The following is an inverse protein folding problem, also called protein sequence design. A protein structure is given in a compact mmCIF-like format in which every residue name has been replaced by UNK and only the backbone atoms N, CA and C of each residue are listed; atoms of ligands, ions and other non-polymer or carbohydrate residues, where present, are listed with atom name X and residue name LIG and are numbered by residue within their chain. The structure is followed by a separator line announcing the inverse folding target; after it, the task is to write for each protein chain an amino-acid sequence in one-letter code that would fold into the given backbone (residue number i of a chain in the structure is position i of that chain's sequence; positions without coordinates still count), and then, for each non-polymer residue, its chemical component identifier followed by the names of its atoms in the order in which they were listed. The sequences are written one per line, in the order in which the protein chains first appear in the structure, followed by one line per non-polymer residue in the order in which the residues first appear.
data_IF_389547612875
#
_entry.id   IF_389547612875
#
_cell.length_a   1.000
_cell.length_b   1.000
_cell.length_c   1.000
_cell.angle_alpha   90.00
_cell.angle_beta   90.00
_cell.angle_gamma   90.00
#
_symmetry.space_group_name_H-M   'P 1'
#
loop_
_entity.id
_entity.type
_entity.pdbx_description
1 polymer ?
#
# COMPACT_ATOMS: atom_id res chain seq x y z
N UNK A 1 9.51 18.02 -15.34
CA UNK A 1 8.43 16.85 -14.46
C UNK A 1 8.03 16.21 -15.85
N UNK A 2 7.79 14.89 -15.62
CA UNK A 2 7.76 14.31 -16.75
C UNK A 2 5.86 14.17 -16.76
N UNK A 3 5.18 14.29 -17.65
CA UNK A 3 3.69 14.53 -18.31
C UNK A 3 3.21 13.35 -17.11
N UNK A 4 3.51 12.20 -17.29
CA UNK A 4 2.63 10.99 -16.25
C UNK A 4 3.43 11.27 -14.45
N UNK A 5 4.10 11.76 -14.31
CA UNK A 5 4.62 12.57 -12.75
C UNK A 5 3.48 13.45 -12.13
N UNK A 6 3.23 14.15 -13.43
CA UNK A 6 2.61 15.50 -12.74
C UNK A 6 1.02 15.37 -13.15
N UNK A 7 0.38 14.04 -13.46
CA UNK A 7 -0.94 13.48 -13.89
C UNK A 7 -1.41 13.11 -12.56
N UNK A 8 -0.33 12.09 -12.08
CA UNK A 8 -0.85 11.42 -11.07
C UNK A 8 -0.66 12.32 -9.72
N UNK A 9 -0.64 13.83 -10.22
CA UNK A 9 0.02 14.39 -8.63
C UNK A 9 -1.48 15.09 -8.72
N UNK A 10 -2.36 14.89 -9.85
CA UNK A 10 -4.04 15.70 -9.52
C UNK A 10 -4.99 15.12 -9.51
N UNK A 11 -5.40 15.33 -8.67
CA UNK A 11 -6.84 14.86 -8.25
C UNK A 11 -8.06 14.57 -10.10
N UNK A 12 -8.06 13.02 -9.87
CA UNK A 12 -8.76 13.42 -11.38
C UNK A 12 -9.80 14.27 -11.68
N UNK A 13 -10.71 14.66 -11.65
CA UNK A 13 -11.55 15.95 -11.66
C UNK A 13 -10.51 17.15 -12.50
N UNK A 14 -9.75 17.62 -11.72
CA UNK A 14 -8.93 18.67 -12.15
C UNK A 14 -7.81 18.20 -13.94
N UNK A 15 -8.30 17.15 -14.27
CA UNK A 15 -7.32 16.55 -15.03
C UNK A 15 -8.07 16.95 -16.70
N UNK A 16 -7.75 16.78 -17.63
CA UNK A 16 -8.31 16.96 -19.42
C UNK A 16 -8.73 15.55 -19.59
N UNK A 17 -9.67 15.88 -20.59
CA UNK A 17 -10.33 14.12 -21.32
C UNK A 17 -9.33 13.67 -21.53
N UNK A 18 -7.97 13.88 -22.45
CA UNK A 18 -6.99 13.27 -22.79
C UNK A 18 -5.72 12.49 -22.10
N UNK A 19 -5.68 13.43 -20.76
CA UNK A 19 -4.77 13.14 -19.55
C UNK A 19 -5.66 11.69 -18.74
N UNK A 20 -6.53 11.86 -18.90
CA UNK A 20 -7.76 10.69 -17.89
C UNK A 20 -7.17 9.29 -19.13
N UNK A 21 -7.63 9.62 -19.97
CA UNK A 21 -7.62 8.51 -21.54
C UNK A 21 -6.00 8.12 -21.30
N UNK A 22 -5.26 8.72 -21.15
CA UNK A 22 -3.54 8.27 -20.88
C UNK A 22 -3.51 7.81 -19.99
N UNK A 23 -4.02 8.36 -18.34
CA UNK A 23 -3.72 7.57 -16.89
C UNK A 23 -4.20 5.86 -17.21
N UNK A 24 -6.07 5.78 -17.59
CA UNK A 24 -6.27 4.81 -17.81
C UNK A 24 -6.03 3.99 -18.60
N UNK A 25 -5.11 3.96 -19.96
CA UNK A 25 -4.37 3.04 -21.03
C UNK A 25 -3.10 2.85 -20.24
N UNK A 26 -2.33 3.78 -19.59
CA UNK A 26 -1.01 2.83 -18.49
C UNK A 26 -1.34 2.09 -17.45
N UNK A 27 -2.75 2.73 -17.14
CA UNK A 27 -3.21 2.01 -16.05
C UNK A 27 -3.82 0.35 -15.99
N UNK A 28 -4.54 0.73 -17.25
CA UNK A 28 -4.93 -1.22 -17.85
C UNK A 28 -4.27 -1.63 -18.51
N UNK A 29 -2.98 -1.20 -18.77
CA UNK A 29 -2.15 -2.21 -19.07
C UNK A 29 -0.82 -2.99 -18.17
N UNK A 30 -1.31 -2.03 -16.93
CA UNK A 30 -0.42 -3.19 -15.17
C UNK A 30 -1.54 -4.37 -15.49
N UNK A 31 -0.92 -5.30 -14.90
CA UNK A 31 -1.43 -6.99 -14.73
C UNK A 31 -2.42 -6.49 -13.90
N UNK A 32 -3.80 -6.91 -13.58
CA UNK A 32 -4.46 -7.39 -12.31
C UNK A 32 -3.49 -8.58 -11.51
N UNK A 33 -3.47 -8.15 -10.17
CA UNK A 33 -2.66 -9.29 -9.69
C UNK A 33 -3.46 -10.46 -9.70
N UNK A 34 -2.91 -11.67 -9.64
CA UNK A 34 -3.21 -13.09 -9.61
C UNK A 34 -2.95 -13.61 -8.07
N UNK A 35 -3.36 -14.88 -8.13
CA UNK A 35 -3.05 -15.85 -6.65
C UNK A 35 -1.64 -15.96 -6.30
N UNK A 36 -0.58 -16.07 -7.39
CA UNK A 36 0.90 -15.75 -7.08
C UNK A 36 1.38 -14.62 -7.12
N UNK A 37 0.67 -13.78 -6.97
CA UNK A 37 1.71 -12.13 -6.98
C UNK A 37 1.48 -11.71 -5.82
N UNK A 38 2.79 -11.32 -5.26
CA UNK A 38 3.33 -11.05 -4.03
C UNK A 38 3.07 -9.48 -3.96
N UNK A 39 1.71 -9.46 -2.59
CA UNK A 39 1.15 -8.35 -2.18
C UNK A 39 2.32 -7.80 -1.50
N UNK A 40 1.58 -6.29 -1.21
CA UNK A 40 2.24 -5.64 0.29
C UNK A 40 1.46 -4.95 1.12
N UNK A 41 1.30 -5.12 2.59
CA UNK A 41 0.61 -3.71 2.85
C UNK A 41 1.80 -2.61 3.93
N UNK A 42 1.85 -2.01 3.57
CA UNK A 42 2.72 -0.50 4.88
C UNK A 42 1.59 -0.55 5.81
N UNK A 43 2.41 -0.76 6.72
CA UNK A 43 1.24 -0.28 8.37
C UNK A 43 2.30 0.02 9.32
N UNK A 44 2.25 1.00 10.00
CA UNK A 44 2.71 1.44 11.53
C UNK A 44 3.30 0.53 12.40
N UNK A 45 4.69 1.01 12.68
CA UNK A 45 5.33 0.04 13.68
C UNK A 45 4.16 -0.64 14.53
N UNK A 46 3.41 0.85 15.24
CA UNK A 46 2.45 -0.14 16.09
C UNK A 46 1.99 -0.81 15.78
N UNK A 47 1.13 -1.10 14.26
CA UNK A 47 0.29 -1.91 13.84
C UNK A 47 0.94 -3.49 13.84
N UNK A 48 2.56 -3.33 13.34
CA UNK A 48 2.95 -4.31 13.23
C UNK A 48 3.34 -5.21 14.38
N UNK A 49 3.31 -4.14 15.72
CA UNK A 49 3.92 -5.16 16.99
C UNK A 49 2.51 -5.39 17.07
N UNK A 50 1.28 -4.82 16.88
CA UNK A 50 -0.20 -5.42 17.64
C UNK A 50 -0.02 -7.00 16.63
N UNK A 51 0.30 -7.05 14.74
CA UNK A 51 0.32 -8.39 14.48
C UNK A 51 1.18 -9.30 15.48
N UNK A 52 2.57 -8.99 15.77
CA UNK A 52 3.30 -9.66 16.38
C UNK A 52 3.04 -10.37 17.64
N UNK A 53 2.04 -9.59 18.31
CA UNK A 53 1.75 -9.65 19.78
C UNK A 53 0.90 -10.51 19.42
N UNK A 54 -0.18 -11.14 18.22
CA UNK A 54 -1.51 -11.74 18.04
C UNK A 54 -2.77 -11.23 18.59
N UNK A 55 -2.61 -9.54 18.78
CA UNK A 55 -3.97 -8.83 18.95
C UNK A 55 -4.27 -8.42 18.08
N UNK A 56 -4.43 -8.61 16.14
CA UNK A 56 -5.08 -9.06 15.07
C UNK A 56 -5.07 -10.22 14.99
N UNK A 57 -5.97 -10.43 14.12
CA UNK A 57 -6.97 -11.33 13.57
C UNK A 57 -6.21 -12.21 12.59
N UNK A 58 -5.14 -12.25 11.94
CA UNK A 58 -4.37 -12.79 10.92
C UNK A 58 -4.84 -12.07 9.56
N UNK A 59 -4.97 -11.30 9.36
CA UNK A 59 -5.97 -10.93 8.50
C UNK A 59 -4.97 -9.32 7.64
N UNK A 60 -5.50 -9.26 6.39
CA UNK A 60 -5.54 -7.98 5.49
C UNK A 60 -6.21 -7.42 4.73
N UNK A 61 -6.27 -5.77 4.90
CA UNK A 61 -7.22 -5.12 4.04
C UNK A 61 -7.12 -4.19 3.67
N UNK A 62 -7.79 -3.16 3.46
CA UNK A 62 -7.76 -1.72 2.61
C UNK A 62 -6.65 -1.58 1.39
N UNK A 63 -5.66 -0.62 1.13
CA UNK A 63 -4.51 -0.08 0.37
C UNK A 63 -3.49 -0.63 0.61
N UNK A 64 -3.24 -1.74 -0.67
CA UNK A 64 -2.21 -2.14 -0.60
C UNK A 64 -1.15 -2.14 -2.23
N UNK A 65 -0.47 -2.92 -2.40
CA UNK A 65 0.66 -2.86 -3.71
C UNK A 65 1.05 -4.01 -4.02
N UNK A 66 1.50 -4.22 -5.43
CA UNK A 66 2.34 -5.71 -5.68
C UNK A 66 3.62 -5.09 -5.46
N UNK A 67 4.43 -5.76 -4.76
CA UNK A 67 5.55 -5.46 -4.22
C UNK A 67 7.31 -4.97 -4.87
N UNK A 68 6.62 -5.75 -6.54
CA UNK A 68 7.33 -5.37 -7.28
C UNK A 68 7.66 -3.92 -7.90
N UNK A 69 6.62 -3.71 -7.45
CA UNK A 69 5.89 -2.07 -8.59
C UNK A 69 6.43 -0.96 -7.02
N UNK A 70 7.05 -1.39 -5.99
CA UNK A 70 6.99 -0.99 -5.08
C UNK A 70 8.90 -0.59 -4.84
N UNK A 71 9.53 -2.01 -5.52
CA UNK A 71 10.95 -2.09 -5.57
C UNK A 71 11.94 -0.66 -5.51
N UNK A 72 11.89 0.38 -5.89
CA UNK A 72 12.14 1.87 -5.83
C UNK A 72 12.10 2.47 -4.89
N UNK A 73 10.99 1.88 -3.81
CA UNK A 73 10.80 2.60 -2.13
C UNK A 73 11.47 1.69 -1.55
N UNK A 74 12.58 2.00 -0.91
CA UNK A 74 13.96 1.12 -0.61
C UNK A 74 14.23 1.33 1.07
N UNK A 75 13.84 2.84 1.42
CA UNK A 75 13.41 3.50 3.43
C UNK A 75 12.30 3.48 3.72
N UNK A 76 11.85 3.64 5.00
CA UNK A 76 10.57 4.16 5.19
C UNK A 76 10.34 5.40 4.89
N UNK A 77 11.09 6.25 5.04
CA UNK A 77 10.80 7.66 4.58
C UNK A 77 10.41 7.35 2.60
N UNK A 78 11.02 6.51 1.82
CA UNK A 78 10.45 6.21 0.60
C UNK A 78 9.01 5.73 0.07
N UNK A 79 8.42 4.71 1.17
CA UNK A 79 7.18 4.63 1.61
C UNK A 79 6.18 6.18 2.31
N UNK A 80 6.79 6.35 3.10
CA UNK A 80 6.09 7.24 3.01
C UNK A 80 5.55 8.53 2.17
N UNK A 81 6.30 8.97 1.06
CA UNK A 81 6.41 9.66 -0.19
C UNK A 81 5.67 9.27 -1.30
N UNK A 82 6.09 7.90 -1.18
CA UNK A 82 6.09 7.52 -2.67
C UNK A 82 4.47 6.78 -2.52
N UNK A 83 4.11 6.44 -1.02
CA UNK A 83 2.31 5.43 -1.07
C UNK A 83 1.31 6.56 -0.31
N UNK A 84 2.34 8.06 0.14
CA UNK A 84 1.39 9.07 0.59
C UNK A 84 0.81 8.60 1.43
N UNK A 85 1.68 8.19 2.60
CA UNK A 85 1.54 7.88 4.21
C UNK A 85 1.59 9.07 5.34
N UNK A 86 1.47 10.27 4.54
CA UNK A 86 1.92 11.89 4.94
C UNK A 86 0.45 12.43 5.15
N UNK A 87 -1.13 11.23 5.04
CA UNK A 87 -2.20 11.96 5.05
C UNK A 87 -2.47 11.98 6.18
N UNK A 88 -3.87 12.66 6.75
CA UNK A 88 -4.33 13.33 7.89
C UNK A 88 -5.69 12.45 8.03
N UNK A 89 -5.76 12.10 8.93
CA UNK A 89 -7.27 11.51 9.83
C UNK A 89 -8.05 12.67 9.78
N UNK A 90 -9.22 12.24 10.20
CA UNK A 90 -10.51 13.36 10.37
C UNK A 90 -10.28 14.16 11.56
N UNK A 91 -9.29 13.37 12.59
CA UNK A 91 -9.12 14.36 13.91
C UNK A 91 -7.92 14.82 13.71
N UNK A 92 -7.31 15.24 12.65
CA UNK A 92 -5.94 16.02 12.38
C UNK A 92 -4.86 15.33 12.74
N UNK A 93 -5.01 14.05 12.74
CA UNK A 93 -3.65 13.05 13.18
C UNK A 93 -2.80 13.05 12.25
N UNK A 94 -1.79 12.23 11.89
CA UNK A 94 -1.25 11.94 11.08
C UNK A 94 -1.17 10.17 11.29
N UNK A 95 -1.32 9.12 10.71
CA UNK A 95 -1.20 7.50 11.40
C UNK A 95 0.01 7.25 11.07
N UNK A 96 0.99 7.87 10.24
CA UNK A 96 2.14 7.73 9.75
C UNK A 96 3.13 9.02 10.54
N UNK A 97 4.38 8.71 11.32
CA UNK A 97 5.06 9.51 11.24
C UNK A 97 6.51 9.18 11.37
N UNK A 98 7.14 9.73 10.82
CA UNK A 98 8.52 9.55 10.01
C UNK A 98 9.93 9.32 11.07
N UNK A 99 9.35 10.36 11.70
CA UNK A 99 10.52 10.35 13.39
C UNK A 99 10.06 8.54 13.95
N UNK A 100 9.10 8.05 13.53
CA UNK A 100 8.78 6.67 13.84
C UNK A 100 10.93 5.91 13.72
N UNK A 101 10.87 6.55 12.50
CA UNK A 101 12.50 5.94 11.86
C UNK A 101 11.96 4.76 11.05
N UNK A 102 10.95 3.70 11.49
CA UNK A 102 10.28 2.51 10.52
C UNK A 102 9.27 2.74 10.17
N UNK A 103 8.94 1.78 9.71
CA UNK A 103 7.43 1.12 9.33
C UNK A 103 7.78 -0.63 9.73
N UNK A 104 5.94 -1.26 9.39
CA UNK A 104 6.00 -2.67 9.30
C UNK A 104 5.53 -2.74 7.69
N UNK A 105 5.90 -3.75 6.99
CA UNK A 105 5.49 -3.85 5.56
C UNK A 105 5.41 -5.43 5.35
N UNK A 106 3.94 -5.71 5.56
CA UNK A 106 3.47 -7.18 5.60
C UNK A 106 3.57 -7.73 3.58
N UNK A 107 4.46 -8.30 3.54
CA UNK A 107 4.24 -9.15 2.55
C UNK A 107 3.51 -10.50 2.41
N UNK A 108 2.54 -10.50 1.14
CA UNK A 108 1.48 -11.70 1.35
C UNK A 108 0.89 -12.60 0.07
N UNK A 109 0.62 -13.75 -0.29
CA UNK A 109 -0.13 -13.56 -1.34
C UNK A 109 -1.62 -14.62 -0.64
N UNK A 110 -2.78 -14.74 -1.89
CA UNK A 110 -3.35 -15.06 -1.57
C UNK A 110 -4.27 -15.85 -3.02
N UNK A 111 -5.37 -16.77 -2.73
CA UNK A 111 -5.91 -17.31 -3.35
C UNK A 111 -7.31 -16.28 -4.01
N UNK A 112 -7.55 -15.54 -2.81
CA UNK A 112 -8.80 -14.70 -3.08
C UNK A 112 -8.40 -13.31 -3.58
N UNK A 113 -6.96 -13.14 -4.08
CA UNK A 113 -6.88 -11.33 -4.73
C UNK A 113 -7.54 -11.39 -5.70
N UNK A 114 -7.59 -12.28 -6.89
CA UNK A 114 -8.04 -11.93 -8.48
C UNK A 114 -9.49 -11.63 -8.27
N UNK A 115 -10.34 -11.86 -7.08
CA UNK A 115 -11.34 -11.92 -6.99
C UNK A 115 -12.20 -10.77 -6.19
N UNK A 116 -11.40 -10.53 -4.76
CA UNK A 116 -11.49 -9.30 -4.00
C UNK A 116 -10.78 -8.23 -3.83
N UNK A 117 -9.88 -7.73 -4.94
CA UNK A 117 -8.85 -6.90 -5.04
C UNK A 117 -9.37 -5.86 -6.47
N UNK A 118 -9.11 -4.25 -6.13
CA UNK A 118 -10.06 -3.66 -7.22
C UNK A 118 -9.05 -2.05 -6.88
N UNK A 119 -9.06 -1.72 -8.22
CA UNK A 119 -8.73 -0.56 -8.26
C UNK A 119 -9.02 1.04 -7.72
N UNK A 120 -9.04 1.63 -6.49
CA UNK A 120 -9.86 2.13 -5.57
C UNK A 120 -10.27 2.94 -6.74
N UNK A 121 -11.27 3.71 -6.88
CA UNK A 121 -11.88 4.64 -7.82
C UNK A 121 -13.57 4.84 -7.82
N UNK A 122 -14.14 6.01 -7.64
CA UNK A 122 -15.34 5.68 -7.67
C UNK A 122 -16.16 5.48 -6.74
N UNK A 123 -17.86 5.87 -6.19
CA UNK A 123 -18.41 5.37 -5.56
C UNK A 123 -17.76 5.57 -3.88
N UNK A 124 -17.63 4.73 -2.66
CA UNK A 124 -17.12 5.13 -1.92
C UNK A 124 -15.75 5.56 -1.57
N UNK A 125 -14.81 5.79 -2.55
CA UNK A 125 -13.62 6.11 -2.70
C UNK A 125 -13.82 7.70 -3.29
N UNK A 126 -14.95 8.15 -3.55
CA UNK A 126 -15.35 9.52 -4.06
C UNK A 126 -14.88 10.42 -2.83
N UNK A 127 -15.40 10.26 -1.40
CA UNK A 127 -15.26 10.50 -0.31
C UNK A 127 -13.32 11.02 0.26
N UNK A 128 -12.89 9.99 -0.11
CA UNK A 128 -11.76 10.30 0.07
C UNK A 128 -11.19 11.46 -0.35
N UNK A 129 -10.21 12.30 0.54
CA UNK A 129 -9.57 13.29 0.59
C UNK A 129 -8.01 13.02 0.01
N UNK A 130 -7.56 14.49 -0.51
CA UNK A 130 -6.26 14.40 -0.70
C UNK A 130 -5.54 14.06 0.12
N UNK A 131 -4.37 12.67 0.20
CA UNK A 131 -3.86 12.86 -1.07
C UNK A 131 -4.01 11.66 -1.97
N UNK A 132 -5.30 11.05 -1.68
CA UNK A 132 -5.48 10.17 -3.12
C UNK A 132 -6.54 11.23 -4.27
N UNK A 133 -5.93 10.57 -5.70
CA UNK A 133 -5.87 10.96 -6.63
C UNK A 133 -7.26 10.79 -7.53
N UNK A 134 -7.99 9.39 -7.46
CA UNK A 134 -8.62 8.48 -8.10
C UNK A 134 -8.07 8.55 -9.27
N UNK A 135 -6.69 8.44 -9.44
CA UNK A 135 -5.94 8.16 -10.92
C UNK A 135 -5.75 6.63 -11.11
N UNK A 136 -6.19 5.74 -10.17
CA UNK A 136 -5.18 4.53 -9.43
C UNK A 136 -3.92 4.33 -9.70
N UNK A 137 -3.30 5.48 -8.80
CA UNK A 137 -2.00 5.43 -8.54
C UNK A 137 -2.04 6.52 -7.51
N UNK A 138 -1.16 6.20 -6.33
CA UNK A 138 -0.45 7.02 -5.08
C UNK A 138 0.55 8.35 -5.83
N UNK A 139 -0.10 9.33 -5.97
CA UNK A 139 0.43 10.38 -6.29
C UNK A 139 1.92 11.16 -6.33
N UNK A 140 2.43 10.02 -5.28
CA UNK A 140 4.02 10.36 -4.92
C UNK A 140 4.21 11.87 -4.21
N UNK A 141 5.15 12.25 -3.54
CA UNK A 141 5.53 13.45 -3.20
C UNK A 141 7.20 13.70 -2.95
N UNK A 142 7.71 14.82 -2.47
CA UNK A 142 9.09 14.75 -2.24
C UNK A 142 10.10 13.97 -3.16
N UNK A 143 9.76 14.03 -4.17
CA UNK A 143 10.69 13.38 -5.53
C UNK A 143 10.76 11.90 -5.49
N UNK A 144 10.14 11.40 -4.66
CA UNK A 144 9.01 9.92 -4.67
C UNK A 144 8.42 9.72 -5.85
N UNK A 145 8.60 8.85 -6.71
CA UNK A 145 7.15 8.30 -8.06
C UNK A 145 6.49 7.05 -7.22
N UNK A 146 4.97 7.75 -7.43
CA UNK A 146 4.09 6.81 -6.56
C UNK A 146 4.02 5.40 -7.60
N UNK A 147 2.90 4.81 -6.96
CA UNK A 147 2.33 3.07 -7.52
C UNK A 147 1.17 2.99 -7.82
N UNK A 148 1.14 1.76 -8.69
CA UNK A 148 0.01 1.44 -9.16
C UNK A 148 -0.74 1.06 -7.97
N UNK A 149 -1.87 1.98 -7.39
CA UNK A 149 -3.19 1.69 -6.27
C UNK A 149 -3.82 0.26 -6.76
N UNK A 150 -4.41 -0.36 -5.35
CA UNK A 150 -4.81 -1.58 -5.11
C UNK A 150 -5.55 -1.33 -4.06
N UNK A 151 -6.22 -1.96 -3.66
CA UNK A 151 -7.78 -1.96 -2.34
C UNK A 151 -8.32 -3.36 -2.31
N UNK A 152 -8.17 -3.82 -1.54
CA UNK A 152 -9.01 -4.86 -0.75
C UNK A 152 -10.14 -4.17 0.19
N UNK A 153 -11.55 -3.84 -0.05
CA UNK A 153 -12.01 -3.57 0.62
C UNK A 153 -12.87 -4.22 1.38
N UNK A 154 -12.84 -5.86 1.78
CA UNK A 154 -12.65 -6.91 2.10
C UNK A 154 -11.67 -7.19 2.73
N UNK A 155 -11.57 -7.68 3.63
CA UNK A 155 -9.95 -8.38 4.53
C UNK A 155 -10.17 -9.91 3.84
N UNK A 156 -8.94 -10.04 3.62
CA UNK A 156 -8.60 -11.78 3.43
C UNK A 156 -7.32 -11.80 4.36
N UNK A 157 -7.63 -13.89 4.47
CA UNK A 157 -6.77 -14.12 5.50
C UNK A 157 -5.15 -14.49 4.71
N UNK A 158 -4.48 -14.46 5.81
CA UNK A 158 -2.93 -14.90 5.50
C UNK A 158 -2.83 -16.38 5.48
N UNK A 159 -1.76 -16.58 4.69
CA UNK A 159 -1.76 -17.84 5.24
C UNK A 159 -0.30 -18.45 5.29
N UNK A 160 0.30 -19.71 5.29
CA UNK A 160 1.66 -19.99 6.21
C UNK A 160 2.32 -19.44 5.31
N UNK A 161 3.32 -18.94 5.71
CA UNK A 161 4.81 -18.72 5.23
C UNK A 161 4.86 -17.00 5.05
N UNK A 162 3.55 -15.97 4.97
CA UNK A 162 3.43 -14.91 4.74
C UNK A 162 4.11 -13.93 5.44
N UNK A 163 4.83 -12.72 5.48
CA UNK A 163 5.80 -12.28 6.40
C UNK A 163 5.72 -10.88 6.39
N UNK A 164 6.02 -10.42 8.24
CA UNK A 164 6.04 -9.15 8.15
C UNK A 164 7.06 -8.61 8.65
N UNK A 165 7.62 -7.60 8.12
CA UNK A 165 9.19 -7.25 7.83
C UNK A 165 9.25 -5.35 8.58
N UNK A 166 10.00 -5.31 9.07
CA UNK A 166 10.21 -3.75 9.41
C UNK A 166 11.44 -3.34 8.32
N UNK A 167 10.99 -2.08 7.90
CA UNK A 167 11.94 -1.35 7.10
C UNK A 167 12.29 -0.12 7.86
N UNK A 168 13.64 0.27 7.59
CA UNK A 168 14.23 1.45 8.35
C UNK A 168 14.41 2.30 7.66
N UNK A 169 14.96 3.87 8.12
CA UNK A 169 14.95 5.14 6.83
C UNK A 169 16.55 4.98 6.63
N UNK A 170 17.34 3.70 7.06
CA UNK A 170 18.80 4.02 6.10
C UNK A 170 18.47 2.87 5.14
N UNK A 171 17.30 1.99 4.79
CA UNK A 171 17.04 1.17 3.77
C UNK A 171 17.13 -0.35 4.34
N UNK A 172 17.42 -0.45 5.31
CA UNK A 172 17.97 -1.95 6.17
C UNK A 172 16.39 -2.78 6.24
N UNK A 173 16.30 -3.81 5.95
CA UNK A 173 15.08 -4.78 6.75
C UNK A 173 15.47 -5.79 7.53
N UNK A 174 13.98 -5.84 8.37
CA UNK A 174 14.66 -7.27 8.98
C UNK A 174 13.83 -7.84 8.78
N UNK A 175 13.30 -9.75 9.16
CA UNK A 175 12.07 -10.18 9.30
C UNK A 175 12.00 -10.12 10.74
N UNK A 176 10.71 -9.66 10.80
CA UNK A 176 9.99 -9.48 12.17
C UNK A 176 9.13 -10.66 12.61
N UNK A 177 8.43 -11.25 11.75
CA UNK A 177 7.68 -12.51 12.00
C UNK A 177 6.86 -13.24 10.57
N UNK A 178 7.00 -14.50 11.09
CA UNK A 178 6.27 -15.37 10.00
C UNK A 178 4.42 -15.83 10.35
N UNK A 179 3.81 -15.70 9.50
CA UNK A 179 2.36 -16.33 9.68
C UNK A 179 2.15 -17.94 9.82
N UNK A 180 1.94 -18.37 10.84
CA UNK A 180 1.76 -19.99 11.30
C UNK A 180 0.14 -19.89 11.45
N UNK A 181 -0.49 -20.56 10.18
CA UNK A 181 -1.89 -20.83 9.51
C UNK A 181 -2.57 -21.27 11.24
N UNK A 182 -1.98 -23.05 11.89
CA UNK A 182 -2.36 -23.82 12.67
C UNK A 182 -2.53 -23.18 14.09
N UNK A 183 -1.29 -21.94 14.19
CA UNK A 183 -1.26 -20.66 15.48
C UNK A 183 -2.39 -19.51 15.22
N UNK A 184 -2.98 -19.81 14.47
CA UNK A 184 -3.53 -17.88 13.86
C UNK A 184 -2.60 -16.79 13.92
N UNK A 185 -1.28 -16.67 14.01
CA UNK A 185 -0.77 -15.96 14.15
C UNK A 185 0.65 -15.69 13.49
N UNK A 186 1.18 -14.48 13.79
CA UNK A 186 2.60 -14.85 13.14
C UNK A 186 3.54 -14.93 14.34
N UNK A 187 4.38 -15.72 14.00
CA UNK A 187 5.36 -16.16 15.51
C UNK A 187 7.01 -15.23 14.90
N UNK A 188 6.98 -14.57 15.46
CA UNK A 188 8.25 -13.64 16.01
C UNK A 188 9.30 -14.19 15.44
N UNK A 189 10.80 -13.09 14.44
CA UNK A 189 12.35 -14.13 14.98
C UNK A 189 12.49 -12.94 15.26
#
# INVERSE_FOLDING_TARGET
MDDFHYMMQKHANALTPNEIKKLTRIRKAIPKPDENTLMQKVVTKETMNRYLEGKYTGEVGGSVAIASDTKHLKTFEDYYYGLRLDYKLSNGKYEFYLEEGSCGVIRFKSTEIPDKIIIPKGGTFDEWNYPFTSTGFTSGNNGRLGVPEWNLPERIKFIDGDEIWEVFNDGTQRLRGVYNEDLGKFISK
#
